data_IF_283200185467
#
_entry.id   IF_283200185467
#
_cell.length_a   1.000
_cell.length_b   1.000
_cell.length_c   1.000
_cell.angle_alpha   90.00
_cell.angle_beta   90.00
_cell.angle_gamma   90.00
#
_symmetry.space_group_name_H-M   'P 1'
#
loop_
_entity.id
_entity.type
_entity.pdbx_description
1 polymer ?
#
# COMPACT_ATOMS: atom_id res chain seq x y z
N UNK A 1 -5.32 -7.41 -14.88
CA UNK A 1 -5.46 -6.53 -12.77
C UNK A 1 -6.75 -6.94 -12.85
N UNK A 2 -7.01 -7.26 -11.40
CA UNK A 2 -8.74 -7.63 -10.94
C UNK A 2 -8.97 -6.24 -10.55
N UNK A 3 -10.63 -6.06 -10.84
CA UNK A 3 -10.65 -4.53 -10.20
C UNK A 3 -10.49 -3.79 -8.89
N UNK A 4 -10.78 -2.65 -9.24
CA UNK A 4 -10.30 -1.63 -7.75
C UNK A 4 -10.66 -2.17 -6.61
N UNK A 5 -12.00 -2.82 -6.30
CA UNK A 5 -12.43 -2.81 -5.77
C UNK A 5 -12.21 -4.49 -4.41
N UNK A 6 -12.02 -5.01 -5.85
CA UNK A 6 -11.80 -7.01 -5.21
C UNK A 6 -10.18 -6.70 -5.00
N UNK A 7 -9.56 -5.86 -5.39
CA UNK A 7 -8.02 -5.40 -5.39
C UNK A 7 -7.59 -5.19 -3.67
N UNK A 8 -8.58 -4.35 -3.35
CA UNK A 8 -8.29 -3.34 -1.71
C UNK A 8 -9.39 -4.48 -1.22
N UNK A 9 -10.51 -4.94 -1.22
CA UNK A 9 -10.50 -5.92 -0.17
C UNK A 9 -9.49 -7.26 0.05
N UNK A 10 -9.08 -7.61 -0.91
CA UNK A 10 -7.66 -8.64 -0.86
C UNK A 10 -6.63 -7.99 -0.16
N UNK A 11 -6.60 -6.83 -0.14
CA UNK A 11 -5.66 -6.43 0.72
C UNK A 11 -5.59 -5.78 1.97
N UNK A 12 -6.94 -5.68 2.53
CA UNK A 12 -7.62 -5.37 3.87
C UNK A 12 -7.16 -5.92 4.96
N UNK A 13 -6.90 -7.42 4.61
CA UNK A 13 -6.40 -8.25 6.22
C UNK A 13 -5.12 -8.12 6.18
N UNK A 14 -4.40 -7.07 5.26
CA UNK A 14 -2.63 -7.32 5.12
C UNK A 14 -2.32 -5.87 6.23
N UNK A 15 -3.54 -4.88 5.22
CA UNK A 15 -3.48 -3.50 5.50
C UNK A 15 -3.88 -3.52 7.08
N UNK A 16 -4.91 -4.47 7.76
CA UNK A 16 -4.95 -4.42 9.08
C UNK A 16 -4.11 -4.86 10.02
N UNK A 17 -3.64 -6.00 9.30
CA UNK A 17 -2.23 -6.70 10.27
C UNK A 17 -1.09 -5.66 10.36
N UNK A 18 -1.10 -4.29 9.26
CA UNK A 18 0.38 -3.52 9.41
C UNK A 18 -0.19 -2.79 10.53
N UNK A 19 -1.04 -2.18 10.68
CA UNK A 19 -1.94 -1.55 11.59
C UNK A 19 -1.86 -2.00 13.91
N UNK A 20 -1.33 -3.14 13.36
CA UNK A 20 -0.88 -4.03 15.16
C UNK A 20 0.28 -3.40 15.79
N UNK A 21 0.07 -2.29 16.90
CA UNK A 21 0.50 -1.52 16.99
C UNK A 21 1.46 -2.59 18.05
N UNK A 22 2.89 -2.43 17.44
CA UNK A 22 3.78 -3.27 17.89
C UNK A 22 5.55 -2.51 18.09
N UNK A 23 6.20 -2.41 18.84
CA UNK A 23 6.83 -1.36 19.19
C UNK A 23 8.11 -1.96 17.96
N UNK A 24 7.84 -2.26 17.53
CA UNK A 24 8.97 -2.51 16.02
C UNK A 24 9.36 -1.43 15.24
N UNK A 25 10.24 -0.88 15.47
CA UNK A 25 11.18 0.12 14.84
C UNK A 25 11.68 -0.22 13.44
N UNK A 26 11.91 -1.53 13.26
CA UNK A 26 12.36 -2.02 12.37
C UNK A 26 11.49 -2.66 11.03
N UNK A 27 9.94 -2.60 11.24
CA UNK A 27 9.31 -3.20 10.41
C UNK A 27 9.16 -4.79 10.11
N UNK A 28 9.85 -5.50 11.06
CA UNK A 28 9.74 -6.75 11.06
C UNK A 28 8.50 -7.33 10.81
N UNK A 29 7.89 -7.16 11.71
CA UNK A 29 6.37 -7.61 11.64
C UNK A 29 5.84 -7.34 10.46
N UNK A 30 5.77 -5.71 9.76
CA UNK A 30 5.62 -5.72 8.29
C UNK A 30 5.98 -6.41 7.36
N UNK A 31 7.68 -6.46 7.67
CA UNK A 31 8.21 -7.84 6.51
C UNK A 31 7.54 -9.35 6.28
N UNK A 32 7.39 -9.79 7.92
CA UNK A 32 6.90 -11.03 8.03
C UNK A 32 5.45 -11.03 7.56
N UNK A 33 4.49 -10.59 7.64
CA UNK A 33 2.90 -10.20 6.73
C UNK A 33 3.36 -9.88 5.59
N UNK A 34 4.00 -9.24 4.87
CA UNK A 34 4.22 -8.82 3.41
C UNK A 34 4.53 -10.32 2.54
N UNK A 35 5.46 -11.41 3.45
CA UNK A 35 6.36 -12.77 2.73
C UNK A 35 4.86 -13.38 2.46
N UNK A 36 3.81 -13.32 3.37
CA UNK A 36 2.89 -13.99 3.23
C UNK A 36 1.58 -13.90 2.33
N UNK A 37 2.03 -12.59 1.72
CA UNK A 37 0.72 -12.18 0.86
C UNK A 37 1.44 -12.32 -1.05
N UNK A 38 0.41 -12.40 -1.69
CA UNK A 38 0.72 -12.39 -3.03
C UNK A 38 0.77 -11.43 -3.39
N UNK A 39 2.03 -11.22 -4.85
CA UNK A 39 2.46 -10.10 -5.55
C UNK A 39 1.06 -9.08 -5.55
N UNK A 40 -0.22 -9.22 -6.11
CA UNK A 40 -1.17 -8.76 -6.29
C UNK A 40 -1.45 -7.47 -5.00
N UNK A 41 -1.55 -8.36 -3.68
CA UNK A 41 -1.26 -7.75 -2.57
C UNK A 41 -0.47 -6.57 -2.30
N UNK A 42 1.01 -6.95 -2.94
CA UNK A 42 1.97 -6.11 -2.37
C UNK A 42 2.00 -5.03 -3.23
N UNK A 43 1.51 -4.96 -4.42
CA UNK A 43 1.70 -4.29 -5.42
C UNK A 43 0.35 -3.50 -4.86
N UNK A 44 -0.58 -3.76 -4.85
CA UNK A 44 -1.82 -3.24 -3.65
C UNK A 44 -1.35 -1.82 -2.91
N UNK A 45 -0.42 -2.70 -2.22
CA UNK A 45 -0.11 -1.63 -0.41
C UNK A 45 1.29 -1.05 -1.05
N UNK A 46 1.86 -0.96 -2.09
CA UNK A 46 2.73 0.29 -2.63
C UNK A 46 2.34 1.06 -3.15
N UNK A 47 1.05 0.30 -4.24
CA UNK A 47 0.54 1.98 -4.34
C UNK A 47 -0.31 2.87 -3.71
N UNK A 48 -1.37 2.59 -2.35
CA UNK A 48 -1.35 2.95 -1.98
C UNK A 48 -0.39 3.44 -1.10
N UNK A 49 0.33 3.02 -0.72
CA UNK A 49 1.82 3.87 0.15
C UNK A 49 2.04 4.89 -0.95
N UNK A 50 2.49 4.33 -1.55
CA UNK A 50 2.61 6.11 -3.20
C UNK A 50 1.75 7.15 -2.76
N UNK A 51 0.73 6.51 -3.04
CA UNK A 51 -0.66 7.72 -3.13
C UNK A 51 -0.58 8.38 -1.58
N UNK A 52 -0.30 7.81 0.04
CA UNK A 52 -0.23 8.18 0.95
C UNK A 52 0.77 9.40 1.16
N UNK A 53 1.86 8.84 0.21
CA UNK A 53 3.00 9.98 0.48
C UNK A 53 2.65 11.22 -0.75
N UNK A 54 1.94 10.94 -1.65
CA UNK A 54 1.87 11.91 -2.61
C UNK A 54 0.83 13.12 -1.82
N UNK A 55 -0.24 12.17 -0.94
CA UNK A 55 -1.46 13.13 -0.13
C UNK A 55 -0.62 13.77 1.12
N UNK A 56 0.36 13.30 1.68
CA UNK A 56 0.91 14.47 2.55
C UNK A 56 1.46 15.50 2.16
N UNK A 57 2.40 15.12 0.76
CA UNK A 57 3.00 16.35 -0.20
C UNK A 57 1.87 17.19 -0.12
N UNK A 58 0.62 17.03 -1.44
CA UNK A 58 -0.03 17.50 -1.76
C UNK A 58 -1.43 17.46 -1.09
N UNK A 59 -1.66 18.03 -0.28
CA UNK A 59 -2.86 17.60 0.29
C UNK A 59 -4.62 18.19 -0.05
N UNK A 60 -4.11 19.28 -0.64
CA UNK A 60 -5.11 19.70 -1.53
C UNK A 60 -5.69 19.07 -2.58
N UNK A 61 -5.08 18.12 -3.39
CA UNK A 61 -5.28 17.36 -3.91
C UNK A 61 -6.16 15.84 -4.03
N UNK A 62 -6.52 15.91 -2.41
CA UNK A 62 -7.02 14.73 -1.41
C UNK A 62 -7.96 15.02 -0.86
N UNK A 63 -9.40 14.03 -0.30
CA UNK A 63 -9.12 12.71 -1.06
C UNK A 63 -10.14 12.56 -2.15
N UNK A 64 -9.75 11.85 -2.84
CA UNK A 64 -9.55 11.50 -4.48
C UNK A 64 -11.00 11.68 -4.83
N UNK A 65 -11.44 11.99 -5.56
CA UNK A 65 -12.92 12.43 -6.30
C UNK A 65 -13.58 11.04 -6.97
N UNK A 66 -12.13 9.99 -7.41
CA UNK A 66 -12.27 8.84 -8.38
C UNK A 66 -11.22 8.17 -7.66
N UNK A 67 -11.56 7.44 -6.41
CA UNK A 67 -10.24 6.65 -6.20
C UNK A 67 -9.82 5.30 -7.40
N UNK A 68 -10.71 4.94 -7.87
CA UNK A 68 -10.27 3.68 -8.12
C UNK A 68 -9.74 4.00 -9.44
N UNK A 69 -9.91 5.39 -10.41
CA UNK A 69 -9.00 5.60 -11.59
C UNK A 69 -7.92 6.42 -10.71
N UNK A 70 -7.97 7.30 -9.62
CA UNK A 70 -6.80 7.09 -9.31
C UNK A 70 -5.30 6.26 -8.73
N UNK A 71 -6.21 5.21 -8.39
CA UNK A 71 -5.46 3.87 -8.21
C UNK A 71 -4.79 3.42 -9.30
N UNK A 72 -5.09 3.35 -10.57
CA UNK A 72 -5.04 2.70 -11.63
C UNK A 72 -3.87 3.54 -12.32
N UNK A 73 -4.05 5.24 -11.71
CA UNK A 73 -3.15 5.73 -12.77
C UNK A 73 -1.73 5.41 -11.99
N UNK A 74 -1.65 5.49 -10.37
CA UNK A 74 -0.24 5.00 -10.01
C UNK A 74 -0.18 3.26 -10.36
N UNK A 75 -1.26 2.56 -10.25
CA UNK A 75 -0.73 1.12 -10.82
C UNK A 75 0.13 1.09 -11.97
N UNK A 76 -0.32 1.79 -13.35
CA UNK A 76 0.76 1.50 -14.29
C UNK A 76 1.91 1.49 -14.49
N UNK A 77 2.17 2.54 -13.07
CA UNK A 77 3.65 2.82 -12.85
C UNK A 77 4.50 1.73 -11.64
N UNK A 78 3.87 1.31 -10.94
CA UNK A 78 4.19 0.70 -9.64
C UNK A 78 3.77 -0.93 -9.76
N UNK A 79 2.83 -1.12 -10.40
CA UNK A 79 2.17 -2.97 -10.35
C UNK A 79 3.29 -3.90 -11.03
N UNK A 80 3.56 -4.66 -10.41
CA UNK A 80 4.31 -6.10 -10.69
C UNK A 80 3.79 -6.98 -10.50
N UNK A 81 3.63 -8.15 -11.68
CA UNK A 81 3.25 -9.57 -11.61
C UNK A 81 4.22 -10.08 -11.34
N UNK A 82 5.69 -9.83 -11.34
CA UNK A 82 6.68 -11.11 -11.70
C UNK A 82 6.79 -11.51 -10.25
N UNK A 83 7.29 -12.40 -9.82
CA UNK A 83 7.11 -12.89 -8.07
C UNK A 83 8.65 -13.07 -7.98
N UNK A 84 9.63 -12.90 -8.98
CA UNK A 84 11.12 -12.01 -8.54
C UNK A 84 11.56 -10.46 -7.93
N UNK A 85 10.20 -10.09 -8.01
CA UNK A 85 10.43 -9.08 -7.83
C UNK A 85 10.05 -8.21 -6.27
N UNK A 86 8.99 -9.86 -5.54
CA UNK A 86 8.88 -9.65 -4.50
C UNK A 86 9.51 -9.12 -3.05
N UNK A 87 10.80 -9.49 -3.18
CA UNK A 87 11.88 -9.32 -2.04
C UNK A 87 12.32 -8.49 -2.30
N UNK A 88 12.34 -7.27 -3.52
CA UNK A 88 12.68 -6.05 -3.50
C UNK A 88 11.37 -4.96 -3.17
N UNK A 89 10.41 -5.35 -3.65
CA UNK A 89 9.53 -4.58 -3.04
C UNK A 89 9.17 -4.53 -1.69
N UNK A 90 9.27 -5.74 -1.10
CA UNK A 90 8.58 -5.82 0.31
C UNK A 90 9.69 -5.04 1.06
N UNK A 91 11.26 -5.20 0.50
CA UNK A 91 12.51 -4.43 0.90
C UNK A 91 12.21 -2.92 0.67
N UNK A 92 11.22 -2.35 -0.39
CA UNK A 92 11.07 -1.15 -0.33
C UNK A 92 10.39 -0.55 0.32
N UNK A 93 8.78 -1.25 0.24
CA UNK A 93 7.88 -0.71 2.02
C UNK A 93 8.83 -1.38 2.91
N UNK A 94 9.53 -1.94 3.59
CA UNK A 94 9.43 -2.03 4.98
C UNK A 94 10.58 -1.03 5.06
N UNK A 95 11.64 -0.48 4.04
CA UNK A 95 12.50 0.41 3.99
C UNK A 95 11.93 1.45 4.61
N UNK A 96 10.75 2.15 4.25
CA UNK A 96 10.18 2.93 4.47
C UNK A 96 9.70 3.50 6.20
N UNK A 97 10.28 4.04 7.00
CA UNK A 97 10.80 4.36 8.25
C UNK A 97 9.07 4.78 8.65
N UNK A 98 7.93 5.60 7.81
CA UNK A 98 7.30 6.41 7.72
C UNK A 98 5.52 5.42 7.50
N UNK A 99 6.39 3.80 7.35
CA UNK A 99 5.62 3.50 6.32
C UNK A 99 3.52 2.99 6.52
N UNK A 100 3.92 3.51 8.31
CA UNK A 100 2.06 3.25 8.93
C UNK A 100 1.60 4.72 8.59
N UNK A 101 2.65 5.73 8.89
CA UNK A 101 1.72 6.74 8.18
C UNK A 101 1.32 6.92 7.14
N UNK A 102 2.36 6.68 5.99
CA UNK A 102 2.09 6.54 4.60
C UNK A 102 0.56 5.53 4.42
N UNK A 103 0.55 4.71 4.44
CA UNK A 103 -0.37 3.79 4.60
C UNK A 103 -1.62 4.08 4.58
N UNK A 104 -1.92 4.83 6.24
CA UNK A 104 -3.02 5.83 6.74
C UNK A 104 -3.54 6.74 5.96
N UNK A 105 -2.44 7.21 5.32
CA UNK A 105 -2.88 8.33 4.68
C UNK A 105 -3.22 8.08 2.95
N UNK A 106 -3.07 7.02 2.39
CA UNK A 106 -3.30 6.32 1.26
C UNK A 106 -4.84 5.70 1.46
N UNK A 107 -4.96 4.90 2.82
CA UNK A 107 -6.34 5.03 3.11
C UNK A 107 -7.43 6.08 3.13
N UNK A 108 -6.87 7.04 3.37
CA UNK A 108 -7.83 8.03 3.61
C UNK A 108 -7.90 8.61 2.40
N UNK A 109 -6.88 9.41 1.76
CA UNK A 109 -7.13 9.55 0.13
C UNK A 109 -8.08 9.17 -0.39
N UNK A 110 -7.86 7.42 -0.91
CA UNK A 110 -8.35 6.24 -1.73
C UNK A 110 -10.07 5.86 -0.68
N UNK A 111 -10.17 6.81 0.26
CA UNK A 111 -11.38 6.89 1.35
C UNK A 111 -11.38 5.38 1.47
N UNK A 112 -10.42 4.37 1.64
CA UNK A 112 -10.83 3.51 2.31
C UNK A 112 -11.15 3.09 3.98
N UNK A 113 -12.01 2.37 4.02
CA UNK A 113 -12.28 2.23 5.74
C UNK A 113 -11.41 1.22 6.57
#
# INVERSE_FOLDING_TARGET
MKNYTTLIREALPALEALFIPLNDRSNRFAEYVLHECSMEVISSITVIMVIGRDALEYPSDYPCKAPAKTFKVWAEDLWSDNPAAKEGDIGYLCGKRDLREYLRSGMQALRIK
#
